data_IF_388968413823
#
_entry.id   IF_388968413823
#
_cell.length_a   1.000
_cell.length_b   1.000
_cell.length_c   1.000
_cell.angle_alpha   90.00
_cell.angle_beta   90.00
_cell.angle_gamma   90.00
#
_symmetry.space_group_name_H-M   'P 1'
#
loop_
_entity.id
_entity.type
_entity.pdbx_description
1 polymer ?
#
# COMPACT_ATOMS: atom_id res chain seq x y z
N UNK A 1 39.12 13.36 10.57
CA UNK A 1 38.13 12.95 9.80
C UNK A 1 37.03 12.59 11.12
N UNK A 2 35.88 12.62 10.43
CA UNK A 2 34.70 12.64 10.83
C UNK A 2 34.45 11.13 11.75
N UNK A 3 34.36 11.04 12.90
CA UNK A 3 34.51 9.80 13.50
C UNK A 3 33.49 9.08 13.11
N UNK A 4 32.60 7.92 12.55
CA UNK A 4 31.75 7.26 12.17
C UNK A 4 32.02 6.07 12.66
N UNK A 5 30.72 5.10 13.21
CA UNK A 5 30.84 3.93 13.56
C UNK A 5 30.45 3.04 12.55
N UNK A 6 31.25 1.85 13.06
CA UNK A 6 31.48 0.67 12.22
C UNK A 6 30.05 0.09 12.24
N UNK A 7 28.97 -0.27 10.59
CA UNK A 7 28.46 -0.51 11.03
C UNK A 7 27.43 0.39 10.67
N UNK A 8 26.93 1.58 11.10
CA UNK A 8 26.39 2.66 10.75
C UNK A 8 25.82 2.75 8.98
N UNK A 9 24.66 3.25 9.43
CA UNK A 9 24.06 3.33 7.90
C UNK A 9 23.37 4.99 7.87
N UNK A 10 23.82 5.03 6.73
CA UNK A 10 23.16 6.71 6.11
C UNK A 10 23.06 6.83 5.16
N UNK A 11 22.53 8.13 4.88
CA UNK A 11 21.83 8.67 3.60
C UNK A 11 22.66 9.32 2.28
N UNK A 12 23.10 8.96 1.47
CA UNK A 12 23.84 9.58 0.51
C UNK A 12 23.49 10.02 -1.13
N UNK A 13 23.72 11.20 -1.12
CA UNK A 13 22.50 11.70 -2.69
C UNK A 13 23.50 11.24 -3.76
N UNK A 14 24.26 11.37 -4.02
CA UNK A 14 25.61 10.92 -4.54
C UNK A 14 25.95 9.32 -5.02
N UNK A 15 25.97 8.91 -6.20
CA UNK A 15 26.70 7.18 -6.53
C UNK A 15 27.50 7.04 -6.24
N UNK A 16 28.95 7.63 -6.44
CA UNK A 16 30.08 7.38 -5.84
C UNK A 16 30.06 7.85 -4.02
N UNK A 17 30.33 6.42 -4.12
CA UNK A 17 30.45 6.03 -1.71
C UNK A 17 31.58 6.21 -1.97
N UNK A 18 31.59 7.14 -1.08
CA UNK A 18 33.36 7.07 0.01
C UNK A 18 34.46 6.32 0.25
N UNK A 19 35.44 6.09 0.43
CA UNK A 19 36.30 5.13 0.97
C UNK A 19 35.75 4.97 2.54
N UNK A 20 35.41 3.70 3.11
CA UNK A 20 35.14 3.03 4.05
C UNK A 20 33.63 2.81 4.71
N UNK A 21 32.90 2.86 3.10
CA UNK A 21 31.47 2.74 3.33
C UNK A 21 31.32 1.80 1.58
N UNK A 22 30.30 1.31 2.17
CA UNK A 22 29.60 0.03 0.77
C UNK A 22 27.88 0.40 0.84
N UNK A 23 27.16 0.20 -0.42
CA UNK A 23 26.09 0.61 -0.89
C UNK A 23 25.05 -0.82 -0.25
N UNK A 24 24.23 -0.43 0.36
CA UNK A 24 22.63 -1.42 1.39
C UNK A 24 22.50 -2.29 -0.38
N UNK A 25 23.09 -3.00 -0.63
CA UNK A 25 22.61 -3.76 -1.75
C UNK A 25 22.67 -5.38 -1.86
N UNK A 26 23.01 -6.01 -0.41
CA UNK A 26 22.76 -7.38 -0.47
C UNK A 26 24.37 -8.15 -0.44
N UNK A 27 25.38 -7.11 -1.03
CA UNK A 27 26.80 -7.51 -1.44
C UNK A 27 27.07 -8.76 -0.26
N UNK A 28 27.81 -9.83 -0.83
CA UNK A 28 28.70 -10.63 0.12
C UNK A 28 29.82 -10.13 0.48
N UNK A 29 30.34 -10.20 1.86
CA UNK A 29 31.54 -9.62 2.29
C UNK A 29 32.67 -10.78 2.55
N UNK A 30 33.44 -10.65 2.89
CA UNK A 30 34.85 -12.25 2.99
C UNK A 30 34.49 -11.76 4.48
N UNK A 31 34.73 -12.65 5.53
CA UNK A 31 34.64 -12.52 7.00
C UNK A 31 36.13 -12.76 7.55
N UNK A 32 36.89 -12.98 6.64
CA UNK A 32 38.77 -12.96 7.01
C UNK A 32 39.06 -11.66 7.35
N UNK A 33 38.42 -10.55 5.70
CA UNK A 33 38.53 -9.09 5.78
C UNK A 33 38.25 -8.24 6.03
N UNK A 34 36.99 -8.52 7.08
CA UNK A 34 35.77 -7.88 7.79
C UNK A 34 35.18 -8.26 9.09
N UNK A 35 36.26 -8.84 9.52
CA UNK A 35 36.25 -9.52 11.05
C UNK A 35 35.65 -8.47 11.83
N UNK A 36 35.58 -7.49 12.26
CA UNK A 36 34.90 -6.55 13.05
C UNK A 36 33.29 -5.74 12.25
N UNK A 37 33.53 -6.45 10.99
CA UNK A 37 31.92 -5.62 10.70
C UNK A 37 30.99 -6.74 10.97
N UNK A 38 31.63 -8.31 10.81
CA UNK A 38 31.02 -9.53 11.04
C UNK A 38 30.87 -9.63 12.57
N UNK A 39 31.09 -9.54 13.41
CA UNK A 39 30.94 -9.11 15.23
C UNK A 39 29.47 -8.70 15.17
N UNK A 40 29.34 -7.45 14.27
CA UNK A 40 28.28 -6.69 14.53
C UNK A 40 27.36 -7.35 14.05
N UNK A 41 27.15 -7.56 12.83
CA UNK A 41 26.47 -8.04 11.97
C UNK A 41 25.99 -9.40 11.67
N UNK A 42 26.97 -10.44 11.84
CA UNK A 42 26.65 -11.60 11.87
C UNK A 42 26.79 -12.15 10.50
N UNK A 43 25.71 -13.36 10.16
CA UNK A 43 25.23 -13.64 8.84
C UNK A 43 23.75 -13.17 8.83
N UNK A 44 23.10 -12.70 9.35
CA UNK A 44 21.65 -11.74 9.80
C UNK A 44 21.23 -11.45 8.18
N UNK A 45 21.28 -10.98 7.10
CA UNK A 45 21.00 -10.85 5.74
C UNK A 45 21.62 -11.44 5.18
N UNK A 46 22.19 -12.85 5.17
CA UNK A 46 22.62 -13.76 4.55
C UNK A 46 23.85 -13.84 4.53
N UNK A 47 24.80 -15.22 3.31
CA UNK A 47 25.80 -15.58 3.39
C UNK A 47 26.42 -16.82 4.64
N UNK A 48 27.37 -17.39 4.50
CA UNK A 48 27.35 -19.00 5.02
C UNK A 48 27.85 -18.80 6.44
N UNK A 49 28.47 -17.47 7.12
CA UNK A 49 28.91 -17.17 8.03
C UNK A 49 29.42 -17.72 8.48
N UNK A 50 30.44 -18.16 7.75
CA UNK A 50 32.28 -18.93 7.66
C UNK A 50 33.05 -18.32 7.04
N UNK A 51 32.80 -18.46 5.87
CA UNK A 51 33.95 -17.69 4.55
C UNK A 51 33.06 -16.38 4.25
N UNK A 52 32.14 -16.31 4.49
CA UNK A 52 31.46 -14.66 3.72
C UNK A 52 29.96 -14.28 4.69
N UNK A 53 29.62 -13.36 4.84
CA UNK A 53 28.41 -12.71 5.15
C UNK A 53 27.69 -11.67 4.36
N UNK A 54 26.65 -11.39 4.18
CA UNK A 54 26.05 -10.44 3.40
C UNK A 54 25.59 -9.01 4.13
N UNK A 55 25.99 -8.10 3.41
CA UNK A 55 25.50 -6.76 3.99
C UNK A 55 23.65 -6.55 3.73
N UNK A 56 23.05 -5.55 4.62
CA UNK A 56 21.57 -5.50 4.28
C UNK A 56 21.25 -5.50 2.41
N UNK A 57 20.41 -5.40 2.18
CA UNK A 57 19.69 -4.67 0.74
C UNK A 57 18.30 -4.03 1.36
N UNK A 58 18.72 -2.81 0.82
CA UNK A 58 17.72 -1.54 0.90
C UNK A 58 16.95 -1.19 -0.22
N UNK A 59 17.39 -1.91 -1.61
CA UNK A 59 16.94 -1.51 -2.89
C UNK A 59 15.60 -1.42 -2.80
N UNK A 60 15.14 -0.44 -2.76
CA UNK A 60 13.65 -0.17 -3.06
C UNK A 60 12.23 -0.74 -1.62
N UNK A 61 13.20 -0.38 -0.70
CA UNK A 61 12.70 -0.82 0.57
C UNK A 61 13.25 0.21 1.78
N UNK A 62 11.90 0.75 2.40
CA UNK A 62 11.90 1.43 3.45
C UNK A 62 11.96 0.91 4.90
N UNK A 63 13.41 1.48 4.95
CA UNK A 63 13.43 0.93 6.69
C UNK A 63 12.66 1.19 7.95
N UNK A 64 12.74 0.04 8.27
CA UNK A 64 11.61 -0.10 9.74
C UNK A 64 12.32 -0.18 11.11
N UNK A 65 12.04 -0.06 12.19
CA UNK A 65 12.52 -0.28 13.51
C UNK A 65 12.21 -1.62 13.77
N UNK A 66 13.39 -2.43 14.00
CA UNK A 66 12.83 -3.85 14.44
C UNK A 66 12.76 -3.87 16.22
N UNK A 67 11.70 -4.24 15.88
CA UNK A 67 11.04 -5.02 17.74
C UNK A 67 11.12 -6.32 18.11
N UNK A 68 10.86 -6.81 18.71
CA UNK A 68 10.76 -8.04 19.14
C UNK A 68 9.31 -8.67 20.28
N UNK A 69 9.30 -7.08 20.92
CA UNK A 69 8.02 -7.34 21.90
C UNK A 69 7.05 -6.30 21.34
N UNK A 70 5.44 -7.05 21.20
CA UNK A 70 4.20 -6.77 21.02
C UNK A 70 4.06 -5.13 21.32
N UNK A 71 3.79 -4.09 20.31
CA UNK A 71 3.20 -3.02 21.02
C UNK A 71 1.49 -3.10 20.62
N UNK A 72 0.71 -3.03 21.58
CA UNK A 72 -0.66 -2.06 20.96
C UNK A 72 -0.80 -1.65 20.05
N UNK A 73 -0.19 -0.84 19.30
CA UNK A 73 -0.32 0.21 18.29
C UNK A 73 0.52 0.19 17.25
N UNK A 74 1.30 -0.42 17.45
CA UNK A 74 3.07 -0.84 15.89
C UNK A 74 2.85 -1.75 15.59
N UNK A 75 3.82 -2.15 14.65
CA UNK A 75 3.72 -2.79 14.07
C UNK A 75 5.52 -3.61 14.66
N UNK A 76 5.37 -5.20 15.27
CA UNK A 76 6.44 -5.93 15.72
C UNK A 76 6.96 -7.02 14.74
N UNK A 77 8.49 -6.20 14.39
CA UNK A 77 9.44 -7.01 13.13
C UNK A 77 10.54 -7.09 13.39
N UNK A 78 10.93 -8.59 13.30
CA UNK A 78 12.41 -8.89 13.65
C UNK A 78 13.17 -8.62 12.91
N UNK A 79 13.97 -8.20 13.26
CA UNK A 79 15.23 -8.05 12.09
C UNK A 79 15.74 -8.62 10.61
N UNK A 80 15.84 -7.79 9.85
CA UNK A 80 15.29 -8.83 8.31
C UNK A 80 15.02 -9.15 8.00
N UNK A 81 13.18 -8.69 8.29
CA UNK A 81 12.05 -9.55 7.93
C UNK A 81 11.13 -8.84 6.75
N UNK A 82 11.15 -9.18 5.94
CA UNK A 82 10.49 -8.36 4.40
C UNK A 82 9.26 -8.41 5.05
N UNK A 83 8.08 -7.28 4.69
CA UNK A 83 7.41 -6.83 4.90
C UNK A 83 6.97 -6.00 4.21
N UNK A 84 5.73 -5.65 3.67
CA UNK A 84 4.98 -4.70 2.97
C UNK A 84 4.47 -5.03 1.49
N UNK A 85 3.75 -4.12 0.71
CA UNK A 85 3.85 -4.81 -0.82
C UNK A 85 3.41 -3.40 -2.15
N UNK A 86 4.35 -3.74 -2.77
CA UNK A 86 4.34 -2.86 -3.51
C UNK A 86 2.80 -2.58 -4.44
N UNK A 87 1.94 -3.40 -4.36
CA UNK A 87 0.45 -3.60 -5.36
C UNK A 87 -0.70 -4.05 -4.38
N UNK A 88 -1.60 -3.10 -4.06
CA UNK A 88 -2.53 -3.86 -3.28
C UNK A 88 -3.74 -4.14 -4.39
N UNK A 89 -4.44 -5.22 -4.24
CA UNK A 89 -5.95 -5.63 -4.75
C UNK A 89 -7.10 -5.15 -3.78
N UNK A 90 -7.85 -4.10 -4.11
CA UNK A 90 -9.15 -3.69 -2.79
C UNK A 90 -10.07 -4.87 -3.38
N UNK A 91 -10.36 -5.65 -1.91
CA UNK A 91 -11.22 -6.65 -1.99
C UNK A 91 -12.53 -6.10 -1.50
N UNK A 92 -13.82 -6.67 -1.52
CA UNK A 92 -14.98 -6.06 -0.94
C UNK A 92 -14.56 -6.04 0.58
N UNK A 93 -13.93 -6.73 1.55
CA UNK A 93 -13.52 -6.49 2.59
C UNK A 93 -12.83 -5.75 3.06
N UNK A 94 -12.24 -4.91 2.08
CA UNK A 94 -11.71 -3.67 2.77
C UNK A 94 -12.90 -2.51 2.06
N UNK A 95 -13.87 -2.82 1.87
CA UNK A 95 -14.62 -1.40 1.66
C UNK A 95 -15.60 -1.36 2.49
N UNK A 96 -16.28 -0.29 3.07
CA UNK A 96 -17.63 -0.47 4.38
C UNK A 96 -18.60 -1.23 3.63
N UNK A 97 -19.45 -1.81 4.26
CA UNK A 97 -20.27 -2.37 3.90
C UNK A 97 -21.42 -1.43 3.45
N UNK A 98 -22.11 -1.53 2.19
CA UNK A 98 -23.37 -0.54 2.05
C UNK A 98 -24.17 -1.31 0.57
N UNK A 99 -25.14 -1.03 0.65
CA UNK A 99 -26.64 -1.45 -0.75
C UNK A 99 -26.96 -0.39 -1.36
N UNK A 100 -27.44 -0.48 -2.04
CA UNK A 100 -28.21 0.40 -3.03
C UNK A 100 -29.82 -0.18 -3.06
N UNK A 101 -30.24 0.57 -2.87
CA UNK A 101 -32.00 0.47 -3.21
C UNK A 101 -32.64 1.57 -4.06
N UNK A 102 -32.78 1.28 -5.35
CA UNK A 102 -33.92 1.62 -6.47
C UNK A 102 -34.87 1.32 -6.54
N UNK A 103 -36.02 2.38 -5.89
CA UNK A 103 -37.07 2.08 -6.05
C UNK A 103 -38.23 2.82 -6.95
N UNK A 104 -39.42 2.22 -7.26
CA UNK A 104 -39.94 3.41 -8.35
C UNK A 104 -41.73 3.43 -8.17
N UNK A 105 -42.96 3.89 -7.88
CA UNK A 105 -43.63 4.42 -8.12
C UNK A 105 -44.51 3.61 -8.64
N UNK A 106 -45.63 2.86 -8.02
CA UNK A 106 -46.53 1.68 -8.57
C UNK A 106 -47.87 2.16 -9.00
N UNK A 107 -47.47 3.46 -8.83
CA UNK A 107 -49.06 4.49 -9.51
C UNK A 107 -48.82 5.42 -10.85
N UNK A 108 -49.80 5.79 -11.73
CA UNK A 108 -49.80 6.23 -13.10
C UNK A 108 -48.53 7.68 -13.13
N UNK A 109 -48.06 7.50 -14.12
CA UNK A 109 -46.94 9.34 -14.66
C UNK A 109 -48.06 9.87 -14.64
N UNK A 110 -47.73 11.16 -14.09
CA UNK A 110 -48.15 12.45 -13.75
C UNK A 110 -47.38 13.38 -15.24
N UNK A 111 -45.99 13.28 -14.93
CA UNK A 111 -45.11 14.13 -15.46
C UNK A 111 -43.74 13.56 -16.20
N UNK A 112 -43.79 14.16 -17.22
CA UNK A 112 -42.22 13.54 -18.17
C UNK A 112 -41.24 14.52 -18.08
N UNK A 113 -40.88 14.82 -17.02
CA UNK A 113 -39.33 15.59 -16.24
C UNK A 113 -38.98 14.76 -14.72
N UNK A 114 -38.44 14.32 -14.34
CA UNK A 114 -38.01 13.42 -12.90
C UNK A 114 -37.88 14.69 -12.17
N UNK A 115 -38.16 16.44 -12.04
CA UNK A 115 -37.94 17.41 -10.99
C UNK A 115 -39.25 17.11 -9.90
N UNK A 116 -38.57 16.67 -8.35
CA UNK A 116 -39.17 15.76 -7.59
C UNK A 116 -40.01 14.83 -7.29
N UNK A 117 -39.78 14.18 -8.82
CA UNK A 117 -40.93 12.67 -8.79
C UNK A 117 -39.52 11.61 -9.26
N UNK A 118 -40.31 10.45 -8.62
CA UNK A 118 -39.77 9.12 -9.22
C UNK A 118 -40.48 8.55 -10.44
N UNK A 119 -39.51 7.40 -10.65
CA UNK A 119 -39.79 6.49 -12.14
C UNK A 119 -41.38 5.97 -11.88
N UNK A 120 -42.53 5.62 -12.22
CA UNK A 120 -43.60 5.93 -12.51
C UNK A 120 -44.34 4.33 -13.49
N UNK A 121 -45.59 4.32 -13.64
CA UNK A 121 -46.16 3.41 -14.62
C UNK A 121 -46.51 3.81 -15.29
N UNK A 122 -46.09 3.61 -16.90
CA UNK A 122 -45.54 5.09 -17.90
C UNK A 122 -47.71 5.16 -18.54
N UNK A 123 -47.42 6.02 -18.21
CA UNK A 123 -48.68 7.01 -19.29
C UNK A 123 -48.45 7.57 -20.66
N UNK A 124 -48.95 7.42 -21.47
CA UNK A 124 -49.31 8.00 -23.28
C UNK A 124 -50.19 8.97 -22.72
N UNK A 125 -49.80 10.38 -22.85
CA UNK A 125 -51.13 11.70 -22.86
C UNK A 125 -51.30 11.89 -24.26
N UNK A 126 -52.47 10.83 -25.18
CA UNK A 126 -53.12 11.03 -26.38
C UNK A 126 -52.32 11.48 -27.04
N UNK A 127 -52.73 11.22 -28.15
CA UNK A 127 -52.55 11.70 -29.43
C UNK A 127 -51.83 13.18 -29.89
N UNK A 128 -52.58 13.35 -28.86
CA UNK A 128 -52.17 15.08 -29.16
C UNK A 128 -50.86 15.07 -28.18
N UNK A 129 -49.86 14.72 -27.12
CA UNK A 129 -48.85 14.87 -26.49
C UNK A 129 -47.79 14.12 -26.96
N UNK A 130 -46.78 14.25 -28.15
CA UNK A 130 -45.74 13.35 -28.46
C UNK A 130 -45.06 12.80 -27.28
N UNK A 131 -44.96 13.28 -25.79
CA UNK A 131 -44.63 12.60 -25.12
C UNK A 131 -44.94 12.26 -23.95
N UNK A 132 -44.42 10.52 -23.21
CA UNK A 132 -44.86 9.92 -22.98
C UNK A 132 -44.53 10.74 -20.90
N UNK A 133 -45.71 10.72 -19.95
CA UNK A 133 -45.06 10.69 -18.53
C UNK A 133 -44.91 9.17 -18.04
N UNK A 134 -42.95 9.24 -17.77
CA UNK A 134 -42.38 8.44 -17.69
C UNK A 134 -42.63 8.33 -15.38
N UNK A 135 -42.76 9.94 -15.07
CA UNK A 135 -42.33 10.41 -13.62
C UNK A 135 -43.75 10.59 -13.11
N UNK A 136 -43.68 9.86 -11.71
CA UNK A 136 -44.86 10.50 -10.57
C UNK A 136 -44.47 10.46 -9.01
N UNK A 137 -45.30 10.85 -8.37
CA UNK A 137 -45.26 10.74 -7.02
C UNK A 137 -44.31 10.13 -5.80
N UNK A 138 -43.48 9.88 -5.24
CA UNK A 138 -43.11 8.90 -4.44
C UNK A 138 -43.65 8.60 -3.26
N UNK A 139 -44.91 7.67 -4.19
CA UNK A 139 -45.60 7.06 -3.04
C UNK A 139 -46.18 5.61 -3.51
N UNK A 140 -46.48 4.34 -2.99
CA UNK A 140 -46.33 3.26 -2.86
C UNK A 140 -45.14 2.76 -3.87
N UNK A 141 -43.92 3.29 -3.03
CA UNK A 141 -42.58 2.77 -3.36
C UNK A 141 -42.38 1.61 -3.74
N UNK A 142 -42.00 0.34 -4.65
CA UNK A 142 -41.93 -0.71 -4.79
C UNK A 142 -40.22 -0.91 -5.05
N UNK A 143 -39.20 -1.79 -4.50
CA UNK A 143 -38.07 -1.97 -5.21
C UNK A 143 -37.90 -2.91 -6.59
N UNK A 144 -37.45 -2.29 -7.49
CA UNK A 144 -37.01 -3.08 -8.63
C UNK A 144 -36.41 -4.47 -8.43
N UNK A 145 -36.21 -5.06 -9.88
CA UNK A 145 -35.45 -6.17 -9.64
C UNK A 145 -34.47 -6.07 -9.64
N UNK A 146 -33.28 -6.94 -8.42
CA UNK A 146 -32.12 -6.57 -7.92
C UNK A 146 -31.30 -6.62 -8.91
N UNK A 147 -31.03 -6.63 -10.51
CA UNK A 147 -30.83 -7.34 -11.42
C UNK A 147 -30.38 -5.68 -12.15
N UNK A 148 -31.43 -4.92 -11.78
CA UNK A 148 -31.12 -3.41 -12.63
C UNK A 148 -30.14 -2.47 -11.74
N UNK A 149 -29.56 -3.15 -10.57
CA UNK A 149 -28.52 -2.70 -9.26
C UNK A 149 -27.72 -3.98 -9.83
N UNK A 150 -26.09 -3.44 -10.42
CA UNK A 150 -24.78 -4.34 -10.36
C UNK A 150 -23.60 -3.63 -9.60
N UNK A 151 -23.22 -4.88 -9.64
CA UNK A 151 -21.90 -3.93 -8.76
C UNK A 151 -20.92 -4.23 -9.09
N UNK A 152 -20.53 -2.76 -9.25
CA UNK A 152 -18.89 -2.36 -10.10
C UNK A 152 -17.47 -2.71 -9.65
N UNK A 153 -16.83 -2.81 -10.43
CA UNK A 153 -15.11 -2.72 -9.71
C UNK A 153 -14.63 -4.34 -10.36
N UNK A 154 -13.41 -3.79 -11.14
CA UNK A 154 -12.31 -4.98 -11.64
C UNK A 154 -11.68 -5.78 -11.14
N UNK A 155 -11.79 -5.86 -9.59
CA UNK A 155 -10.41 -6.69 -8.95
C UNK A 155 -8.84 -5.90 -9.38
N UNK A 156 -8.79 -4.83 -9.84
CA UNK A 156 -7.76 -4.23 -9.56
C UNK A 156 -6.84 -3.56 -9.14
N UNK A 157 -5.77 -4.37 -9.42
CA UNK A 157 -4.73 -3.65 -8.57
C UNK A 157 -4.27 -2.08 -7.97
N UNK A 158 -3.75 -1.88 -6.91
CA UNK A 158 -3.51 -0.08 -7.16
C UNK A 158 -1.91 -0.07 -6.71
N UNK A 159 -1.25 0.74 -7.01
CA UNK A 159 0.37 0.97 -6.34
C UNK A 159 -0.35 1.63 -4.85
N UNK A 160 0.65 0.49 -4.21
CA UNK A 160 0.52 0.76 -2.69
C UNK A 160 2.19 1.63 -1.91
N UNK A 161 2.35 2.26 -2.78
CA UNK A 161 3.61 3.28 -2.36
C UNK A 161 3.35 4.55 -2.04
N UNK A 162 3.68 5.07 -1.26
CA UNK A 162 3.61 6.49 -0.59
C UNK A 162 4.98 7.33 -1.64
N UNK A 163 4.41 8.55 -1.84
CA UNK A 163 5.52 9.34 -2.67
C UNK A 163 6.70 9.14 -2.11
N UNK A 164 7.96 9.05 -2.45
CA UNK A 164 9.13 8.54 -2.33
C UNK A 164 10.21 9.58 -2.92
N UNK A 165 11.61 10.20 -2.40
CA UNK A 165 12.55 10.32 -3.25
C UNK A 165 13.80 9.09 -2.78
N UNK A 166 14.34 8.36 -3.95
CA UNK A 166 15.54 7.95 -3.75
C UNK A 166 16.66 8.62 -3.77
N UNK A 167 17.46 8.15 -2.46
CA UNK A 167 19.00 8.05 -2.47
C UNK A 167 19.11 6.93 -1.94
N UNK A 168 21.17 6.67 -1.54
CA UNK A 168 21.52 5.41 -1.65
C UNK A 168 21.90 5.52 0.14
N UNK A 169 21.13 4.23 0.15
CA UNK A 169 21.91 3.59 1.59
C UNK A 169 22.77 2.97 1.84
N UNK A 170 23.94 3.64 2.74
CA UNK A 170 25.42 2.79 2.80
C UNK A 170 25.91 2.88 4.03
N UNK A 171 26.70 1.67 4.06
CA UNK A 171 26.91 0.83 5.70
C UNK A 171 28.53 1.47 6.01
N UNK A 172 28.60 1.81 6.54
CA UNK A 172 30.08 2.20 7.16
C UNK A 172 31.13 0.59 7.53
N UNK A 173 32.21 0.35 6.63
CA UNK A 173 33.08 -0.60 6.66
C UNK A 173 34.37 -0.41 7.09
N UNK A 174 34.41 0.57 7.49
CA UNK A 174 35.30 0.92 8.18
C UNK A 174 34.89 2.18 9.59
N UNK A 175 36.03 2.25 10.33
CA UNK A 175 34.93 3.01 11.53
C UNK A 175 35.69 2.75 12.87
N UNK A 176 35.32 3.26 14.02
CA UNK A 176 35.23 2.99 15.72
C UNK A 176 34.16 2.10 15.47
N UNK A 177 34.34 1.04 16.35
CA UNK A 177 33.85 0.08 16.96
C UNK A 177 32.79 0.37 17.75
N UNK A 178 32.10 0.09 17.94
CA UNK A 178 30.55 0.39 18.78
C UNK A 178 31.05 0.27 20.35
N UNK A 179 30.75 1.30 21.12
CA UNK A 179 31.31 0.68 22.45
C UNK A 179 30.09 -0.28 23.09
N UNK A 180 30.58 -1.15 23.96
CA UNK A 180 29.60 -1.95 24.82
C UNK A 180 29.47 -1.21 25.71
N UNK A 181 27.57 -0.64 25.80
CA UNK A 181 27.27 -0.38 27.30
C UNK A 181 27.53 -1.09 28.24
#
# INVERSE_FOLDING_TARGET
>A
MSDFYLGEIRIFPYDRIPYGWAKCEGQLMQVQQNQALFTLLGNRFGGDGRANFALPDLRGRVPVYFNTQPLADRITVALNTPMGVETVTLTQAELPAHTHLYCVSTQQGTVNAPNNAVFAQVTQVDASKPQANYYGAATQLTAVKADAIRNEGGNGAHLNIQPSLAFNLCIATQGLYPPRP
#
